data_IF_147134635678
#
_entry.id   IF_147134635678
#
_cell.length_a   1.000
_cell.length_b   1.000
_cell.length_c   1.000
_cell.angle_alpha   90.00
_cell.angle_beta   90.00
_cell.angle_gamma   90.00
#
_symmetry.space_group_name_H-M   'P 1'
#
loop_
_entity.id
_entity.type
_entity.pdbx_description
1 polymer ?
#
# COMPACT_ATOMS: atom_id res chain seq x y z
N UNK A 1 21.55 -36.09 24.22
CA UNK A 1 22.84 -34.72 24.18
C UNK A 1 21.89 -34.28 22.69
N UNK A 2 21.64 -35.33 21.56
CA UNK A 2 21.22 -34.58 20.52
C UNK A 2 20.30 -33.80 20.72
N UNK A 3 19.56 -34.13 21.52
CA UNK A 3 17.97 -33.75 21.59
C UNK A 3 18.16 -32.06 22.42
N UNK A 4 19.26 -31.94 22.89
CA UNK A 4 19.66 -30.66 23.57
C UNK A 4 20.26 -29.83 22.52
N UNK A 5 20.89 -30.02 21.79
CA UNK A 5 21.95 -29.12 20.52
C UNK A 5 20.05 -29.28 19.34
N UNK A 6 19.71 -30.21 19.32
CA UNK A 6 18.33 -29.77 18.35
C UNK A 6 17.57 -28.64 18.76
N UNK A 7 16.97 -28.79 19.95
CA UNK A 7 16.47 -27.85 21.31
C UNK A 7 16.90 -26.15 20.72
N UNK A 8 18.50 -26.02 21.47
CA UNK A 8 19.35 -25.24 21.08
C UNK A 8 18.77 -24.48 19.79
N UNK A 9 19.24 -25.24 18.55
CA UNK A 9 19.13 -24.74 17.54
C UNK A 9 18.14 -24.13 17.32
N UNK A 10 16.60 -24.92 17.30
CA UNK A 10 14.94 -24.12 17.55
C UNK A 10 15.07 -23.30 18.25
N UNK A 11 15.91 -23.20 19.68
CA UNK A 11 14.91 -21.43 20.25
C UNK A 11 16.01 -20.50 19.32
N UNK A 12 17.18 -20.39 18.99
CA UNK A 12 18.32 -19.49 18.33
C UNK A 12 17.65 -19.54 16.79
N UNK A 13 16.52 -20.05 16.33
CA UNK A 13 16.21 -19.63 15.06
C UNK A 13 14.91 -18.91 15.21
N UNK A 14 14.23 -19.42 16.25
CA UNK A 14 12.90 -18.61 16.58
C UNK A 14 13.58 -17.35 17.28
N UNK A 15 14.96 -16.64 17.55
CA UNK A 15 14.74 -15.79 18.04
C UNK A 15 15.03 -14.76 17.17
N UNK A 16 15.80 -15.47 15.86
CA UNK A 16 15.86 -14.71 14.45
C UNK A 16 14.59 -14.51 13.76
N UNK A 17 13.78 -15.51 14.13
CA UNK A 17 12.48 -15.04 13.72
C UNK A 17 11.88 -13.66 14.59
N UNK A 18 11.93 -13.87 16.03
CA UNK A 18 11.23 -13.13 16.78
C UNK A 18 12.28 -11.32 16.39
N UNK A 19 13.41 -11.58 15.66
CA UNK A 19 13.91 -10.10 15.01
C UNK A 19 12.90 -9.73 13.87
N UNK A 20 12.33 -10.13 13.26
CA UNK A 20 11.91 -9.64 12.38
C UNK A 20 10.15 -9.24 13.23
N UNK A 21 10.02 -9.88 13.77
CA UNK A 21 8.52 -9.73 14.27
C UNK A 21 8.54 -8.53 15.84
N UNK A 22 9.65 -7.95 16.12
CA UNK A 22 9.93 -7.12 17.22
C UNK A 22 10.02 -5.86 16.12
N UNK A 23 10.62 -6.21 15.21
CA UNK A 23 10.89 -4.83 14.17
C UNK A 23 9.97 -4.67 13.40
N UNK A 24 8.97 -5.47 12.85
CA UNK A 24 7.29 -5.05 11.94
C UNK A 24 6.33 -4.56 13.32
N UNK A 25 6.60 -5.19 14.51
CA UNK A 25 5.57 -4.73 15.91
C UNK A 25 5.37 -2.96 16.29
N UNK A 26 5.71 -2.78 15.17
CA UNK A 26 5.80 -0.87 15.34
C UNK A 26 4.94 -0.07 14.29
N UNK A 27 4.11 0.90 14.47
CA UNK A 27 3.09 1.05 13.52
C UNK A 27 4.04 2.27 12.89
N UNK A 28 4.54 2.98 13.03
CA UNK A 28 5.89 4.08 12.62
C UNK A 28 6.97 3.05 11.25
N UNK A 29 7.23 1.86 12.16
CA UNK A 29 8.14 0.91 11.09
C UNK A 29 6.79 0.45 9.85
N UNK A 30 6.20 -0.19 10.24
CA UNK A 30 4.36 -0.83 9.39
C UNK A 30 4.52 0.69 8.60
N UNK A 31 4.22 1.53 8.54
CA UNK A 31 3.83 2.69 8.02
C UNK A 31 4.85 3.01 6.52
N UNK A 32 6.07 2.59 7.56
CA UNK A 32 7.31 3.23 6.13
C UNK A 32 7.35 1.87 5.06
N UNK A 33 7.45 0.43 5.88
CA UNK A 33 7.50 -0.08 4.85
C UNK A 33 6.04 -0.20 3.87
N UNK A 34 5.02 0.12 4.55
CA UNK A 34 3.61 0.29 3.36
C UNK A 34 4.29 1.34 2.19
N UNK A 35 4.64 2.30 3.13
CA UNK A 35 5.48 3.81 1.97
C UNK A 35 6.17 3.48 1.14
N UNK A 36 7.08 2.43 0.94
CA UNK A 36 8.27 1.53 0.64
C UNK A 36 8.00 0.39 -0.61
N UNK A 37 6.80 0.08 -0.34
CA UNK A 37 5.75 -0.90 -1.08
C UNK A 37 5.50 -0.69 -2.59
N UNK A 38 5.24 1.18 -2.33
CA UNK A 38 4.75 1.95 -3.28
C UNK A 38 6.07 2.38 -4.22
N UNK A 39 7.24 2.00 -4.14
CA UNK A 39 8.46 2.19 -4.93
C UNK A 39 9.38 3.04 -4.12
N UNK A 40 11.21 2.99 -4.34
CA UNK A 40 11.82 3.53 -3.40
C UNK A 40 11.87 5.03 -3.34
N UNK A 41 12.34 5.46 -2.32
CA UNK A 41 11.93 7.14 -1.79
C UNK A 41 12.76 7.54 -0.90
N UNK A 42 13.46 9.20 -0.60
CA UNK A 42 14.57 9.43 0.14
C UNK A 42 13.48 9.10 1.73
N UNK A 43 14.42 9.93 2.37
CA UNK A 43 14.21 10.06 4.26
C UNK A 43 13.01 11.19 4.20
N UNK A 44 13.62 12.36 3.41
CA UNK A 44 12.50 13.53 3.32
C UNK A 44 10.89 12.87 3.03
N UNK A 45 11.32 12.01 1.76
CA UNK A 45 9.98 11.63 1.08
C UNK A 45 8.95 10.93 2.25
N UNK A 46 9.82 9.70 3.12
CA UNK A 46 9.23 9.02 3.83
C UNK A 46 8.66 9.89 4.76
N UNK A 47 9.54 10.93 5.38
CA UNK A 47 9.08 11.32 6.38
C UNK A 47 7.51 12.38 6.30
N UNK A 48 7.78 12.88 5.14
CA UNK A 48 6.71 13.29 4.51
C UNK A 48 5.18 12.87 4.40
N UNK A 49 5.25 11.69 3.69
CA UNK A 49 4.23 10.47 4.04
C UNK A 49 3.38 9.83 4.86
N UNK A 50 4.35 10.04 6.08
CA UNK A 50 4.11 9.24 7.10
C UNK A 50 3.37 10.57 8.19
N UNK A 51 4.08 11.55 8.09
CA UNK A 51 4.28 12.96 9.05
C UNK A 51 4.45 12.86 10.63
N UNK A 52 6.21 12.59 9.92
CA UNK A 52 7.08 12.35 11.18
C UNK A 52 8.09 13.35 10.71
N UNK A 53 9.49 13.38 11.82
CA UNK A 53 10.50 14.13 11.52
C UNK A 53 11.77 12.89 10.86
N UNK A 54 12.05 13.48 9.80
CA UNK A 54 13.61 13.08 9.16
C UNK A 54 13.76 12.26 10.51
N UNK A 55 14.76 12.66 11.77
CA UNK A 55 15.71 12.13 12.72
C UNK A 55 14.48 10.69 12.99
N UNK A 56 13.64 10.46 13.05
CA UNK A 56 12.49 9.39 13.59
C UNK A 56 12.45 8.49 12.02
N UNK A 57 12.17 9.26 11.42
CA UNK A 57 12.24 8.40 10.52
C UNK A 57 13.53 7.87 9.83
N UNK A 58 15.26 8.29 9.90
CA UNK A 58 16.12 7.54 10.06
C UNK A 58 16.51 6.35 10.92
N UNK A 59 15.67 6.66 12.06
CA UNK A 59 16.08 6.03 13.77
C UNK A 59 15.41 4.37 13.18
N UNK A 60 14.13 4.81 12.64
CA UNK A 60 13.66 3.59 12.05
C UNK A 60 13.50 2.99 10.98
N UNK A 61 14.19 3.04 9.92
CA UNK A 61 14.79 2.97 8.66
C UNK A 61 15.90 2.25 9.18
N UNK A 62 17.02 2.32 10.29
CA UNK A 62 17.89 2.12 10.62
C UNK A 62 17.62 0.55 11.38
N UNK A 63 16.78 0.58 12.18
CA UNK A 63 16.03 -0.34 12.92
C UNK A 63 15.85 -1.65 11.38
N UNK A 64 14.86 -1.50 10.69
CA UNK A 64 14.41 -2.01 9.55
C UNK A 64 15.77 -2.63 8.79
N UNK A 65 17.19 -1.84 8.48
CA UNK A 65 17.82 -2.07 8.12
C UNK A 65 18.69 -2.87 8.51
N UNK A 66 18.91 -2.82 9.81
CA UNK A 66 19.64 -3.98 10.93
C UNK A 66 18.71 -5.69 10.72
N UNK A 67 17.51 -5.53 10.44
CA UNK A 67 16.93 -7.28 9.86
C UNK A 67 16.81 -6.99 8.42
N UNK A 68 17.61 -6.50 7.65
CA UNK A 68 17.38 -6.52 6.07
C UNK A 68 15.94 -6.81 5.64
N UNK A 69 15.31 -5.75 6.11
CA UNK A 69 13.49 -5.42 5.69
C UNK A 69 13.67 -4.76 4.44
N UNK A 70 14.60 -3.52 4.88
CA UNK A 70 14.93 -2.23 3.87
C UNK A 70 16.38 -2.73 3.62
N UNK A 71 16.20 -1.90 2.27
CA UNK A 71 17.77 -1.81 1.63
C UNK A 71 17.96 0.07 1.46
N UNK A 72 19.60 0.04 1.50
CA UNK A 72 19.64 1.53 1.07
C UNK A 72 20.59 1.13 -0.18
N UNK A 73 19.95 2.70 -1.24
CA UNK A 73 20.91 2.55 -2.54
C UNK A 73 20.91 4.15 -2.78
N UNK A 74 22.36 4.31 -3.16
CA UNK A 74 22.99 5.26 -3.61
C UNK A 74 23.20 5.65 -5.16
N UNK A 75 21.95 6.70 -5.26
CA UNK A 75 22.36 7.48 -7.05
C UNK A 75 22.66 8.75 -6.79
N UNK A 76 23.89 8.90 -7.46
CA UNK A 76 24.84 10.22 -7.65
C UNK A 76 24.37 10.47 -5.48
N UNK A 77 24.36 11.96 -5.35
CA UNK A 77 24.25 12.59 -4.46
C UNK A 77 22.92 12.11 -3.06
N UNK A 78 22.40 11.38 -3.91
CA UNK A 78 21.08 10.78 -2.75
C UNK A 78 20.83 9.76 -2.68
N UNK A 79 20.46 9.41 -1.30
CA UNK A 79 19.80 8.27 -0.64
C UNK A 79 18.57 7.64 -0.38
N UNK A 80 18.32 6.62 -1.11
CA UNK A 80 17.09 6.51 -1.33
C UNK A 80 17.15 4.98 -0.87
N UNK A 81 15.74 4.67 0.08
CA UNK A 81 15.46 3.49 0.85
C UNK A 81 14.21 2.79 -0.34
N UNK A 82 14.51 1.53 -0.48
CA UNK A 82 13.44 0.09 -1.06
C UNK A 82 13.33 -0.89 -0.17
N UNK A 83 12.06 -1.66 -0.32
CA UNK A 83 12.35 -2.49 0.85
C UNK A 83 13.23 -3.61 -0.08
N UNK A 84 13.55 -4.32 1.02
CA UNK A 84 14.79 -5.59 0.66
C UNK A 84 14.44 -6.14 -0.02
N UNK A 85 13.40 -6.94 -0.51
CA UNK A 85 12.68 -8.16 -1.59
C UNK A 85 11.62 -7.75 -1.37
N UNK A 86 10.76 -9.23 -1.98
CA UNK A 86 9.46 -8.67 -2.20
C UNK A 86 8.30 -9.68 -0.93
N UNK A 87 9.39 -10.54 -0.46
CA UNK A 87 8.91 -11.06 0.50
C UNK A 87 8.48 -10.18 2.25
N UNK A 88 8.77 -8.96 1.97
CA UNK A 88 8.87 -8.12 2.96
C UNK A 88 7.12 -7.29 2.21
N UNK A 89 6.84 -7.16 1.22
CA UNK A 89 5.44 -6.88 1.09
C UNK A 89 4.51 -7.99 0.88
N UNK A 90 4.97 -9.45 0.99
CA UNK A 90 4.33 -10.44 1.31
C UNK A 90 4.00 -10.51 2.22
N UNK A 91 5.25 -10.11 3.62
CA UNK A 91 4.48 -10.38 4.87
C UNK A 91 3.57 -9.14 5.46
N UNK A 92 3.51 -7.91 4.74
CA UNK A 92 2.87 -7.16 5.32
C UNK A 92 1.44 -7.60 4.74
N UNK A 93 1.06 -7.95 3.07
CA UNK A 93 -0.29 -8.36 2.81
C UNK A 93 -0.27 -9.26 3.63
N UNK A 94 -0.06 -10.30 3.77
CA UNK A 94 -0.09 -11.40 4.98
C UNK A 94 -0.94 -10.65 6.28
N UNK A 95 -0.06 -10.08 6.82
CA UNK A 95 -0.36 -9.48 8.05
C UNK A 95 -1.59 -8.88 7.98
N UNK A 96 -2.21 -7.90 6.98
CA UNK A 96 -3.22 -7.14 6.87
C UNK A 96 -3.98 -7.91 6.81
N UNK A 97 -3.97 -9.50 5.95
CA UNK A 97 -4.98 -10.36 5.44
C UNK A 97 -5.75 -11.08 7.09
N UNK A 98 -4.78 -11.51 7.09
CA UNK A 98 -4.86 -11.99 9.10
C UNK A 98 -5.46 -11.09 9.74
N UNK A 99 -5.32 -9.81 9.63
CA UNK A 99 -6.02 -8.61 10.65
C UNK A 99 -7.83 -8.82 10.16
N UNK A 100 -8.00 -8.45 8.50
CA UNK A 100 -9.04 -8.55 8.16
C UNK A 100 -10.01 -9.74 8.88
N UNK A 101 -9.27 -11.13 8.92
CA UNK A 101 -9.84 -12.39 8.96
C UNK A 101 -10.23 -12.35 10.36
N UNK A 102 -8.96 -12.47 11.74
CA UNK A 102 -9.30 -12.54 12.75
C UNK A 102 -9.70 -11.57 13.69
N UNK A 103 -9.71 -10.17 13.35
CA UNK A 103 -9.78 -8.76 14.18
C UNK A 103 -10.90 -8.46 13.80
N UNK A 104 -12.30 -8.43 14.15
CA UNK A 104 -13.53 -7.42 14.54
C UNK A 104 -13.68 -6.24 14.15
N UNK A 105 -12.42 -5.85 14.96
CA UNK A 105 -12.50 -4.41 14.55
C UNK A 105 -11.84 -3.55 13.72
N UNK A 106 -10.95 -4.94 12.64
CA UNK A 106 -10.23 -4.13 11.24
C UNK A 106 -11.50 -4.40 10.70
N UNK A 107 -12.70 -5.71 10.66
CA UNK A 107 -13.61 -5.58 9.91
C UNK A 107 -14.79 -4.16 10.04
N UNK A 108 -14.66 -3.75 10.99
CA UNK A 108 -15.70 -2.69 11.64
C UNK A 108 -15.23 -1.42 11.14
N UNK A 109 -13.52 -1.02 11.34
CA UNK A 109 -12.97 -0.21 10.40
C UNK A 109 -13.19 -0.17 8.84
N UNK A 110 -13.31 -1.15 8.79
CA UNK A 110 -13.19 -1.18 6.98
C UNK A 110 -14.91 -0.67 6.46
N UNK A 111 -15.77 -1.02 6.89
CA UNK A 111 -16.62 -0.99 6.76
C UNK A 111 -17.26 0.45 7.17
N UNK A 112 -16.46 1.13 7.97
CA UNK A 112 -16.56 2.94 7.63
C UNK A 112 -16.37 3.16 6.61
N UNK A 113 -15.63 2.90 5.94
CA UNK A 113 -15.30 3.33 4.71
C UNK A 113 -15.52 2.84 3.37
N UNK A 114 -15.80 1.95 3.46
CA UNK A 114 -16.53 0.95 2.06
C UNK A 114 -18.00 0.81 2.02
N UNK A 115 -18.57 2.65 1.81
CA UNK A 115 -19.39 2.51 1.60
C UNK A 115 -20.22 2.62 0.25
N UNK A 116 -19.05 2.25 -0.68
CA UNK A 116 -19.31 2.24 -2.33
C UNK A 116 -19.06 1.10 -3.12
N UNK A 117 -19.28 0.58 -3.98
CA UNK A 117 -19.56 -0.76 -4.77
C UNK A 117 -18.00 -0.77 -5.28
N UNK A 118 -17.44 -2.14 -4.76
CA UNK A 118 -16.38 -2.48 -4.49
C UNK A 118 -15.92 -3.11 -6.09
N UNK A 119 -14.67 -2.84 -6.37
CA UNK A 119 -14.37 -3.62 -7.89
C UNK A 119 -13.26 -4.21 -7.60
N UNK A 120 -13.16 -5.83 -8.06
CA UNK A 120 -12.63 -6.64 -7.39
C UNK A 120 -10.99 -6.99 -8.51
N UNK A 121 -10.15 -7.78 -8.41
CA UNK A 121 -8.82 -7.86 -8.97
C UNK A 121 -9.75 -8.55 -10.41
N UNK A 122 -10.81 -9.61 -10.07
CA UNK A 122 -11.21 -10.58 -11.31
C UNK A 122 -12.09 -9.76 -12.65
N UNK A 123 -12.57 -8.53 -12.18
CA UNK A 123 -13.27 -7.46 -12.82
C UNK A 123 -12.87 -6.57 -13.68
N UNK A 124 -11.24 -6.30 -13.17
CA UNK A 124 -10.41 -5.86 -13.95
C UNK A 124 -9.64 -5.99 -15.33
N UNK A 125 -9.89 -7.41 -15.13
CA UNK A 125 -9.23 -8.28 -16.86
C UNK A 125 -10.76 -7.95 -18.17
N UNK A 126 -11.91 -7.39 -17.09
CA UNK A 126 -13.52 -7.38 -18.48
C UNK A 126 -13.57 -5.82 -18.15
N UNK A 127 -13.38 -5.17 -17.62
CA UNK A 127 -13.40 -3.94 -17.78
C UNK A 127 -12.72 -3.12 -19.15
N UNK A 128 -13.74 -2.76 -19.97
CA UNK A 128 -13.22 -2.10 -21.33
C UNK A 128 -12.59 -1.02 -20.93
N UNK A 129 -11.28 -0.69 -21.10
CA UNK A 129 -10.48 0.43 -20.64
C UNK A 129 -10.61 1.65 -21.90
N UNK A 130 -11.62 1.39 -22.56
CA UNK A 130 -12.34 2.51 -23.50
C UNK A 130 -13.61 3.40 -22.45
N UNK A 131 -14.05 2.75 -22.12
CA UNK A 131 -15.67 3.10 -20.88
C UNK A 131 -15.19 3.72 -19.43
N UNK A 132 -14.47 3.08 -18.92
CA UNK A 132 -14.22 3.53 -17.46
C UNK A 132 -13.09 4.19 -17.04
N UNK A 133 -13.06 5.55 -16.60
CA UNK A 133 -12.05 6.13 -16.11
C UNK A 133 -11.47 5.95 -14.98
N UNK A 134 -10.70 5.27 -14.95
CA UNK A 134 -9.21 4.72 -13.75
C UNK A 134 -8.78 5.79 -13.20
N UNK A 135 -9.34 5.81 -11.94
CA UNK A 135 -8.16 7.15 -11.55
C UNK A 135 -7.57 6.74 -10.07
N UNK A 136 -6.71 7.33 -10.18
CA UNK A 136 -5.16 6.85 -9.31
C UNK A 136 -4.94 8.58 -8.31
N UNK A 137 -5.40 7.78 -7.70
CA UNK A 137 -4.99 9.33 -6.38
C UNK A 137 -3.43 9.08 -5.58
N UNK A 138 -2.87 8.33 -5.93
CA UNK A 138 -1.06 7.61 -5.39
C UNK A 138 -0.20 9.18 -5.72
N UNK A 139 0.74 9.98 -5.75
CA UNK A 139 1.58 10.45 -6.06
C UNK A 139 2.33 10.00 -6.95
N UNK A 140 2.80 11.32 -7.89
CA UNK A 140 3.03 11.01 -9.36
C UNK A 140 4.35 10.24 -9.18
N UNK A 141 5.18 9.77 -8.59
CA UNK A 141 6.66 9.27 -8.20
C UNK A 141 6.15 8.08 -8.20
N UNK A 142 4.84 7.07 -7.51
CA UNK A 142 4.11 5.95 -7.15
C UNK A 142 3.54 5.65 -8.46
N UNK A 143 2.83 6.37 -9.08
CA UNK A 143 2.29 6.15 -10.73
C UNK A 143 2.89 5.93 -11.33
N UNK A 144 4.28 6.57 -11.41
CA UNK A 144 5.54 6.13 -12.62
C UNK A 144 5.51 5.02 -12.47
N UNK A 145 6.33 4.74 -11.41
CA UNK A 145 6.91 3.33 -10.96
C UNK A 145 5.43 1.91 -11.48
N UNK A 146 4.75 1.93 -10.73
CA UNK A 146 3.77 0.90 -11.51
C UNK A 146 1.98 1.47 -11.26
N UNK A 147 1.19 1.36 -12.24
CA UNK A 147 -0.01 1.67 -11.75
C UNK A 147 -1.05 0.68 -12.42
N UNK A 148 -1.69 0.90 -12.24
CA UNK A 148 -2.94 -0.33 -13.48
C UNK A 148 -3.29 0.58 -15.01
N UNK A 149 -3.64 -0.54 -15.34
CA UNK A 149 -4.21 -0.69 -16.90
C UNK A 149 -4.45 0.62 -17.15
N UNK A 150 -4.05 1.78 -17.98
CA UNK A 150 -5.34 2.75 -18.49
C UNK A 150 -5.54 3.75 -17.29
N UNK A 151 -4.76 3.70 -16.38
CA UNK A 151 -4.91 4.50 -15.15
C UNK A 151 -4.50 6.15 -15.30
N UNK A 152 -5.60 6.65 -14.89
CA UNK A 152 -5.27 8.41 -15.00
C UNK A 152 -4.82 8.53 -13.43
N UNK A 153 -3.60 9.54 -13.59
CA UNK A 153 -2.79 9.94 -12.17
C UNK A 153 -3.66 11.09 -11.90
N UNK A 154 -4.08 11.57 -10.71
CA UNK A 154 -4.51 13.04 -10.13
C UNK A 154 -4.80 12.76 -8.70
N UNK A 155 -2.78 13.17 -7.81
CA UNK A 155 -2.93 12.70 -7.04
C UNK A 155 -3.83 13.59 -5.76
N UNK A 156 -4.02 12.63 -4.47
CA UNK A 156 -5.25 13.41 -3.37
C UNK A 156 -4.84 14.58 -3.31
N UNK A 157 -3.55 15.02 -3.18
CA UNK A 157 -3.42 16.52 -2.61
C UNK A 157 -3.55 18.06 -3.64
N UNK A 158 -3.86 17.12 -5.19
CA UNK A 158 -4.52 17.89 -6.03
C UNK A 158 -5.78 17.64 -7.05
N UNK A 159 -6.10 17.00 -6.38
CA UNK A 159 -7.79 16.69 -7.15
C UNK A 159 -8.55 18.29 -6.53
N UNK A 160 -9.32 18.41 -7.70
CA UNK A 160 -9.87 20.13 -7.72
C UNK A 160 -11.04 19.18 -8.33
N UNK A 161 -12.19 19.20 -7.15
CA UNK A 161 -13.58 18.75 -8.07
C UNK A 161 -14.97 19.27 -8.90
N UNK A 162 -13.95 20.58 -8.91
CA UNK A 162 -14.70 21.49 -9.73
C UNK A 162 -14.62 21.65 -11.31
N UNK A 163 -13.04 20.79 -11.81
CA UNK A 163 -12.95 20.64 -13.00
C UNK A 163 -11.87 19.41 -12.65
N UNK A 164 -12.73 18.06 -13.14
CA UNK A 164 -12.43 16.94 -13.21
C UNK A 164 -12.90 16.42 -14.82
N UNK A 165 -11.59 15.73 -15.12
CA UNK A 165 -12.16 15.02 -17.15
C UNK A 165 -12.60 14.04 -17.55
N UNK A 166 -13.63 13.86 -16.54
CA UNK A 166 -14.42 13.08 -17.01
C UNK A 166 -16.11 13.41 -16.57
N UNK A 167 -16.73 13.05 -17.36
CA UNK A 167 -18.72 13.42 -16.63
C UNK A 167 -19.24 13.19 -15.73
N UNK A 168 -20.30 13.37 -14.71
CA UNK A 168 -21.11 12.92 -14.03
C UNK A 168 -21.41 11.46 -14.32
N UNK A 169 -21.89 11.31 -15.22
CA UNK A 169 -22.77 9.75 -15.80
C UNK A 169 -21.48 8.94 -16.74
N UNK A 170 -20.25 9.12 -16.54
CA UNK A 170 -19.46 8.00 -16.60
C UNK A 170 -18.83 7.30 -15.60
N UNK A 171 -18.70 6.13 -16.02
CA UNK A 171 -18.15 5.67 -14.98
C UNK A 171 -16.62 5.28 -15.06
N UNK A 172 -16.52 6.36 -13.35
CA UNK A 172 -15.33 6.01 -12.70
C UNK A 172 -15.03 4.98 -11.69
N UNK A 173 -13.73 4.46 -11.64
CA UNK A 173 -13.14 3.54 -10.62
C UNK A 173 -12.44 4.35 -9.65
N UNK A 174 -12.16 4.13 -8.11
CA UNK A 174 -11.23 5.16 -7.86
C UNK A 174 -9.77 4.27 -7.11
N UNK A 175 -8.92 4.59 -6.93
CA UNK A 175 -7.78 3.91 -6.48
C UNK A 175 -7.24 4.39 -5.76
N UNK A 176 -6.33 3.46 -4.63
CA UNK A 176 -5.16 4.35 -4.12
C UNK A 176 -4.39 3.43 -3.49
N UNK A 177 -3.45 2.86 -2.48
CA UNK A 177 -2.47 2.06 -2.12
C UNK A 177 -3.47 0.64 -1.64
N UNK A 178 -5.15 0.71 -1.80
CA UNK A 178 -5.03 -0.65 -0.94
C UNK A 178 -6.01 -0.52 0.09
N UNK A 179 -6.72 -1.30 0.89
CA UNK A 179 -6.95 -1.60 2.16
C UNK A 179 -6.67 -0.57 3.29
N UNK A 180 -5.85 -0.24 3.41
CA UNK A 180 -4.77 0.80 4.21
C UNK A 180 -4.77 2.25 4.18
N UNK A 181 -5.30 2.43 2.88
CA UNK A 181 -5.59 4.17 2.59
C UNK A 181 -6.87 4.06 2.36
N UNK A 182 -7.31 5.28 3.27
CA UNK A 182 -9.15 6.05 3.21
C UNK A 182 -9.19 7.05 2.23
N UNK A 183 -8.31 7.19 0.88
CA UNK A 183 -8.53 8.14 0.14
C UNK A 183 -9.47 7.65 -1.06
N UNK A 184 -9.47 6.19 -1.60
CA UNK A 184 -10.20 6.11 -2.76
C UNK A 184 -11.83 5.88 -2.22
N UNK A 185 -11.82 5.98 -0.75
CA UNK A 185 -13.37 5.55 -0.29
C UNK A 185 -13.65 7.22 -0.17
N UNK A 186 -13.06 8.06 0.50
CA UNK A 186 -12.99 9.67 0.68
C UNK A 186 -13.42 9.87 -0.79
N UNK A 187 -12.73 9.96 -1.61
CA UNK A 187 -12.67 10.67 -2.85
C UNK A 187 -14.08 10.13 -3.67
N UNK A 188 -14.40 8.65 -3.41
CA UNK A 188 -15.64 8.10 -4.15
C UNK A 188 -16.90 8.87 -3.56
N UNK A 189 -16.81 8.95 -2.34
CA UNK A 189 -17.95 9.08 -1.70
C UNK A 189 -18.17 11.01 -2.13
N UNK A 190 -16.93 11.53 -1.92
CA UNK A 190 -17.48 12.94 -2.57
C UNK A 190 -17.95 13.01 -4.06
N UNK A 191 -17.53 12.50 -4.89
CA UNK A 191 -17.60 12.02 -6.02
C UNK A 191 -19.28 11.81 -5.99
N UNK A 192 -19.93 10.89 -5.20
CA UNK A 192 -20.93 11.02 -5.13
C UNK A 192 -22.37 11.72 -4.32
N UNK A 193 -21.44 12.49 -3.90
CA UNK A 193 -22.17 13.27 -2.94
C UNK A 193 -22.46 15.04 -4.35
N UNK A 194 -21.03 14.93 -5.27
CA UNK A 194 -21.72 15.67 -6.57
C UNK A 194 -22.14 15.54 -7.66
N UNK A 195 -22.56 14.17 -7.48
CA UNK A 195 -24.04 14.01 -8.29
C UNK A 195 -23.45 12.64 -9.46
N UNK A 196 -21.94 12.55 -9.26
CA UNK A 196 -21.47 11.11 -10.02
C UNK A 196 -22.25 9.79 -9.86
N UNK A 197 -22.90 9.27 -10.72
CA UNK A 197 -23.69 8.41 -10.80
C UNK A 197 -23.43 7.30 -10.71
N UNK A 198 -22.16 6.86 -11.28
CA UNK A 198 -20.97 5.47 -11.60
C UNK A 198 -19.95 5.14 -11.01
N UNK A 199 -19.88 5.63 -9.68
CA UNK A 199 -18.56 5.29 -8.96
C UNK A 199 -18.33 4.11 -8.31
N UNK A 200 -17.09 3.39 -8.59
CA UNK A 200 -16.64 2.36 -7.82
C UNK A 200 -14.88 2.46 -7.16
N UNK A 201 -14.86 1.82 -6.28
CA UNK A 201 -13.56 1.72 -5.29
C UNK A 201 -12.86 0.66 -5.86
N UNK A 202 -11.44 0.90 -5.78
CA UNK A 202 -10.42 -0.51 -6.09
C UNK A 202 -9.78 -0.21 -4.72
N UNK A 203 -10.56 -1.46 -4.11
CA UNK A 203 -9.17 -1.42 -2.64
C UNK A 203 -8.61 -2.41 -2.22
N UNK A 204 -7.67 -2.74 -3.40
CA UNK A 204 -6.33 -3.84 -3.29
C UNK A 204 -5.32 -2.77 -3.95
N UNK A 205 -4.17 -3.23 -3.29
CA UNK A 205 -2.89 -2.43 -3.95
C UNK A 205 -2.39 -3.19 -5.27
N UNK A 206 -1.49 -2.41 -5.71
CA UNK A 206 -1.39 -2.76 -7.19
C UNK A 206 -0.18 -3.62 -7.04
N UNK A 207 0.06 -4.19 -6.26
CA UNK A 207 0.87 -5.43 -5.72
C UNK A 207 -0.37 -6.74 -5.92
N UNK A 208 -1.19 -6.51 -5.33
CA UNK A 208 -2.32 -7.57 -5.32
C UNK A 208 -2.61 -7.64 -6.90
N UNK A 209 -2.77 -6.80 -7.24
CA UNK A 209 -3.16 -6.88 -8.79
C UNK A 209 -2.33 -7.42 -9.58
N UNK A 210 -1.24 -7.31 -9.74
CA UNK A 210 -0.05 -7.51 -10.43
C UNK A 210 0.12 -9.03 -10.48
N UNK A 211 -0.06 -9.70 -9.08
CA UNK A 211 -0.21 -11.30 -8.54
C UNK A 211 -1.07 -11.99 -9.04
N UNK A 212 -2.23 -11.16 -8.88
CA UNK A 212 -3.53 -11.54 -9.75
C UNK A 212 -3.40 -12.01 -11.24
N UNK A 213 -3.06 -10.62 -11.83
CA UNK A 213 -2.33 -11.14 -13.47
C UNK A 213 -1.61 -12.10 -13.29
N UNK A 214 -0.46 -12.70 -12.38
CA UNK A 214 0.41 -13.79 -12.87
C UNK A 214 -0.13 -14.98 -12.77
N UNK A 215 -1.49 -15.26 -12.03
CA UNK A 215 -2.11 -16.50 -12.02
C UNK A 215 -3.26 -16.95 -13.00
N UNK A 216 -3.73 -15.78 -14.10
CA UNK A 216 -4.17 -16.46 -15.10
C UNK A 216 -3.55 -16.22 -16.45
#
# INVERSE_FOLDING_TARGET
>A
MQDKLAIAYQDRAFDQVLRIGKAVSNLTRLKIIFILDQGPKSVEKISKAINISVGTTSKNLQILKQVNLVKEEKSKNFVFYALANEQVSQLLMLLTTLAEKTLPEMRCLEKTYDTLPQTEIADLSNQDSATTYVLDLRPTDEFNNVHLSGAHNIPFNEIDFTNLPFSPNQEVMVYCRGRLCGYANLVGNELKARGYTHVSVFNHSVTEWQKGKAKN
#
